data_IF_547042503119
#
_entry.id   IF_547042503119
#
_cell.length_a   1.000
_cell.length_b   1.000
_cell.length_c   1.000
_cell.angle_alpha   90.00
_cell.angle_beta   90.00
_cell.angle_gamma   90.00
#
_symmetry.space_group_name_H-M   'P 1'
#
loop_
_entity.id
_entity.type
_entity.pdbx_description
1 polymer ?
#
# COMPACT_ATOMS: atom_id res chain seq x y z
N UNK A 1 -26.59 9.30 -17.54
CA UNK A 1 -25.52 8.32 -16.94
C UNK A 1 -24.10 8.10 -17.87
N UNK A 2 -22.94 8.64 -17.47
CA UNK A 2 -21.75 8.47 -17.93
C UNK A 2 -20.84 7.18 -17.74
N UNK A 3 -20.53 6.89 -18.46
CA UNK A 3 -18.97 5.58 -17.88
C UNK A 3 -18.18 5.86 -18.07
N UNK A 4 -16.97 6.32 -17.65
CA UNK A 4 -15.50 6.54 -17.65
C UNK A 4 -14.55 5.59 -17.42
N UNK A 5 -13.80 5.13 -17.83
CA UNK A 5 -12.69 4.19 -17.76
C UNK A 5 -11.20 4.48 -16.94
N UNK A 6 -10.51 4.33 -16.37
CA UNK A 6 -9.18 5.26 -15.64
C UNK A 6 -8.17 3.73 -15.07
N UNK A 7 -7.35 3.93 -15.46
CA UNK A 7 -6.34 2.66 -14.44
C UNK A 7 -5.29 3.61 -14.03
N UNK A 8 -4.81 2.54 -13.09
CA UNK A 8 -4.12 2.81 -12.19
C UNK A 8 -2.63 2.40 -12.24
N UNK A 9 -1.57 2.42 -11.99
CA UNK A 9 -0.30 1.36 -12.33
C UNK A 9 -0.01 1.40 -10.85
N UNK A 10 0.41 1.09 -10.43
CA UNK A 10 1.78 0.99 -9.13
C UNK A 10 2.38 -0.17 -8.80
N UNK A 11 3.68 0.39 -9.37
CA UNK A 11 5.15 -0.03 -9.11
C UNK A 11 5.78 -0.04 -8.02
N UNK A 12 5.04 -1.04 -6.96
CA UNK A 12 5.90 -1.28 -5.77
C UNK A 12 6.60 -2.62 -5.40
N UNK A 13 7.39 -1.92 -4.42
CA UNK A 13 8.83 -2.82 -3.66
C UNK A 13 8.51 -4.59 -3.83
N UNK A 14 7.22 -5.07 -3.98
CA UNK A 14 7.09 -6.33 -3.60
C UNK A 14 6.10 -6.84 -4.43
N UNK A 15 5.48 -5.63 -5.32
CA UNK A 15 4.78 -6.27 -6.39
C UNK A 15 4.52 -5.21 -7.35
N UNK A 16 3.94 -5.22 -8.39
CA UNK A 16 3.84 -4.16 -9.15
C UNK A 16 2.11 -4.89 -9.76
N UNK A 17 1.13 -3.85 -9.62
CA UNK A 17 -0.54 -3.63 -9.52
C UNK A 17 -0.80 -2.59 -10.82
N UNK A 18 -1.91 -3.43 -11.71
CA UNK A 18 -3.00 -2.57 -12.61
C UNK A 18 -4.44 -2.53 -11.94
N UNK A 19 -5.21 -1.34 -11.30
CA UNK A 19 -6.24 -1.06 -11.26
C UNK A 19 -7.12 -0.59 -12.25
N UNK A 20 -8.21 -0.81 -12.68
CA UNK A 20 -9.08 -0.58 -13.78
C UNK A 20 -10.06 -0.19 -13.03
N UNK A 21 -10.72 1.04 -13.15
CA UNK A 21 -11.91 1.78 -12.54
C UNK A 21 -12.85 2.37 -13.21
N UNK A 22 -14.45 1.41 -13.31
CA UNK A 22 -15.23 2.57 -14.21
C UNK A 22 -15.94 3.58 -13.09
N UNK A 23 -15.84 5.10 -13.59
CA UNK A 23 -16.06 6.10 -12.76
C UNK A 23 -17.86 6.25 -13.02
N UNK A 24 -19.05 6.15 -12.39
CA UNK A 24 -20.32 6.54 -13.20
C UNK A 24 -20.45 7.86 -12.48
N UNK A 25 -20.70 8.42 -13.61
CA UNK A 25 -21.48 10.16 -13.83
C UNK A 25 -22.62 9.90 -13.81
N UNK A 26 -23.71 10.79 -12.67
CA UNK A 26 -24.74 10.73 -12.94
C UNK A 26 -25.08 12.22 -12.24
N UNK A 27 -26.41 12.89 -13.19
CA UNK A 27 -26.58 14.45 -12.75
C UNK A 27 -27.33 14.29 -11.28
N UNK A 28 -26.53 15.17 -11.26
CA UNK A 28 -26.79 16.09 -9.27
C UNK A 28 -26.12 15.01 -8.61
N UNK A 29 -25.48 14.07 -8.70
CA UNK A 29 -25.29 13.13 -7.80
C UNK A 29 -23.54 12.92 -7.65
N UNK A 30 -22.78 12.38 -6.84
CA UNK A 30 -21.69 12.45 -6.66
C UNK A 30 -21.25 11.06 -8.03
N UNK A 31 -19.76 11.39 -8.35
CA UNK A 31 -19.21 10.05 -9.04
C UNK A 31 -19.17 8.86 -8.06
N UNK A 32 -19.37 7.85 -8.83
CA UNK A 32 -19.62 6.42 -8.45
C UNK A 32 -18.28 5.84 -8.79
N UNK A 33 -16.87 5.24 -8.09
CA UNK A 33 -15.89 4.19 -8.67
C UNK A 33 -16.15 3.52 -8.06
N UNK A 34 -16.15 2.67 -9.16
CA UNK A 34 -15.80 1.02 -9.00
C UNK A 34 -15.19 0.14 -9.39
N UNK A 35 -14.10 -0.82 -8.98
CA UNK A 35 -13.69 -1.76 -9.75
C UNK A 35 -13.66 -2.62 -10.22
N UNK A 36 -13.03 -2.54 -11.80
CA UNK A 36 -13.76 -3.47 -12.32
C UNK A 36 -12.60 -4.29 -12.76
N UNK A 37 -11.57 -4.03 -12.78
CA UNK A 37 -10.37 -5.03 -12.79
C UNK A 37 -9.14 -4.34 -12.07
N UNK A 38 -8.47 -6.27 -11.23
CA UNK A 38 -7.24 -5.50 -10.42
C UNK A 38 -6.24 -7.10 -10.77
N UNK A 39 -5.46 -6.58 -10.86
CA UNK A 39 -4.06 -7.41 -11.73
C UNK A 39 -3.35 -7.24 -10.94
N UNK A 40 -2.43 -8.00 -10.50
CA UNK A 40 -1.13 -8.02 -9.50
C UNK A 40 -0.07 -8.98 -9.89
N UNK A 41 1.24 -8.60 -10.17
CA UNK A 41 2.13 -9.24 -10.50
C UNK A 41 3.18 -9.51 -9.29
N UNK A 42 3.54 -10.25 -8.39
CA UNK A 42 4.98 -10.34 -7.61
C UNK A 42 6.04 -10.30 -8.29
N UNK A 43 6.78 -8.79 -8.29
CA UNK A 43 7.90 -8.79 -8.98
C UNK A 43 8.08 -8.00 -7.64
N UNK A 44 9.21 -8.24 -6.78
CA UNK A 44 9.45 -8.02 -5.62
C UNK A 44 11.14 -7.03 -6.08
N UNK A 45 10.66 -6.19 -6.53
CA UNK A 45 11.64 -5.30 -7.00
C UNK A 45 12.59 -4.35 -5.61
N UNK A 46 12.18 -4.92 -4.65
CA UNK A 46 12.78 -4.09 -3.06
C UNK A 46 13.84 -5.23 -2.87
N UNK A 47 13.91 -6.68 -3.01
CA UNK A 47 15.09 -7.35 -2.96
C UNK A 47 15.91 -6.59 -3.94
N UNK A 48 15.83 -6.54 -5.03
CA UNK A 48 17.41 -6.14 -5.95
C UNK A 48 17.79 -4.97 -5.17
N UNK A 49 16.56 -3.79 -5.17
CA UNK A 49 17.13 -2.21 -4.69
C UNK A 49 17.72 -2.40 -3.74
N UNK A 50 17.06 -2.66 -2.24
CA UNK A 50 17.45 -2.81 -1.23
C UNK A 50 19.05 -3.36 -0.87
N UNK A 51 18.83 -4.69 -1.65
CA UNK A 51 20.29 -6.03 -1.32
C UNK A 51 21.03 -5.46 -2.64
N UNK A 52 21.28 -5.13 -3.55
CA UNK A 52 21.87 -5.10 -4.60
C UNK A 52 22.48 -3.78 -4.73
N UNK A 53 21.45 -2.51 -4.28
CA UNK A 53 21.50 -1.21 -5.12
C UNK A 53 20.74 -0.47 -6.23
N UNK A 54 20.47 -1.72 -6.83
CA UNK A 54 19.84 -1.57 -8.61
C UNK A 54 18.90 -2.69 -9.23
N UNK A 55 18.14 -2.34 -9.44
CA UNK A 55 17.37 -3.43 -10.17
C UNK A 55 17.74 -4.46 -11.25
N UNK A 56 17.75 -5.99 -10.88
CA UNK A 56 18.33 -6.81 -11.52
C UNK A 56 18.11 -6.94 -13.32
N UNK A 57 19.03 -7.77 -14.07
CA UNK A 57 18.51 -7.62 -15.64
C UNK A 57 16.83 -8.44 -15.63
N UNK A 58 16.65 -9.72 -14.80
CA UNK A 58 15.29 -10.22 -14.28
C UNK A 58 14.72 -9.63 -14.61
N UNK A 59 14.22 -9.47 -13.18
CA UNK A 59 13.43 -8.25 -12.73
C UNK A 59 12.93 -7.19 -13.76
N UNK A 60 14.21 -6.60 -14.32
CA UNK A 60 13.55 -5.74 -15.09
C UNK A 60 12.92 -5.87 -16.65
N UNK A 61 13.21 -7.63 -16.84
CA UNK A 61 12.60 -8.08 -18.12
C UNK A 61 11.16 -8.49 -17.40
N UNK A 62 11.29 -8.84 -16.37
CA UNK A 62 9.59 -9.34 -16.29
C UNK A 62 8.49 -8.17 -15.72
N UNK A 63 9.22 -7.06 -15.21
CA UNK A 63 8.97 -5.74 -14.94
C UNK A 63 8.22 -4.84 -16.61
N UNK A 64 9.07 -5.18 -17.34
CA UNK A 64 8.72 -4.66 -19.05
C UNK A 64 7.68 -5.30 -19.58
N UNK A 65 7.79 -7.03 -19.16
CA UNK A 65 6.54 -7.71 -20.11
C UNK A 65 5.19 -7.51 -19.07
N UNK A 66 5.06 -7.67 -17.30
CA UNK A 66 4.00 -7.27 -16.84
C UNK A 66 3.39 -5.81 -17.57
N UNK A 67 4.41 -4.83 -17.88
CA UNK A 67 3.75 -3.24 -18.14
C UNK A 67 3.29 -3.52 -20.00
N UNK A 68 4.05 -4.58 -20.85
CA UNK A 68 3.78 -4.31 -22.25
C UNK A 68 2.16 -5.56 -21.79
N UNK A 69 2.17 -6.52 -20.81
CA UNK A 69 0.65 -6.63 -20.42
C UNK A 69 -0.51 -6.17 -19.99
N UNK A 70 0.21 -4.89 -19.14
CA UNK A 70 -0.75 -4.19 -18.53
C UNK A 70 -1.23 -2.92 -19.44
N UNK A 71 -0.98 -2.85 -20.73
CA UNK A 71 -0.72 -1.83 -21.16
C UNK A 71 -2.14 -2.55 -22.61
N UNK A 72 -1.99 -3.81 -22.90
CA UNK A 72 -3.06 -5.01 -23.29
C UNK A 72 -3.88 -4.81 -23.05
N UNK A 73 -3.84 -5.18 -21.27
CA UNK A 73 -5.57 -5.44 -20.55
C UNK A 73 -5.82 -3.33 -20.80
N UNK A 74 -5.59 -2.72 -20.52
CA UNK A 74 -6.08 -1.59 -20.55
C UNK A 74 -6.84 -0.94 -21.65
N UNK A 75 -6.07 -1.67 -22.79
CA UNK A 75 -6.53 -1.38 -24.29
C UNK A 75 -7.98 -2.09 -24.49
N UNK A 76 -7.75 -2.69 -23.62
CA UNK A 76 -9.12 -4.18 -24.04
C UNK A 76 -10.39 -3.53 -22.92
N UNK A 77 -10.37 -3.16 -22.04
CA UNK A 77 -10.93 -2.63 -21.03
C UNK A 77 -11.34 -1.39 -21.91
N UNK A 78 -10.75 -0.68 -22.82
CA UNK A 78 -11.27 0.80 -23.22
C UNK A 78 -10.58 1.85 -22.38
N UNK A 79 -9.37 2.03 -21.76
CA UNK A 79 -8.85 2.62 -20.40
C UNK A 79 -9.26 3.77 -21.29
N UNK A 80 -9.85 5.19 -20.84
CA UNK A 80 -9.73 6.55 -21.47
C UNK A 80 -8.41 7.41 -20.94
N UNK A 81 -7.94 7.41 -19.68
CA UNK A 81 -6.64 7.74 -19.07
C UNK A 81 -6.05 6.69 -17.89
N UNK A 82 -5.03 6.85 -17.96
CA UNK A 82 -3.85 6.31 -17.29
C UNK A 82 -2.94 7.13 -16.31
N UNK A 83 -2.48 6.47 -14.84
CA UNK A 83 -1.39 7.11 -14.54
C UNK A 83 -0.16 6.10 -13.97
N UNK A 84 0.97 5.69 -14.13
CA UNK A 84 2.05 4.80 -13.53
C UNK A 84 2.42 5.08 -12.09
N UNK A 85 2.70 4.62 -11.20
CA UNK A 85 3.79 5.60 -10.55
C UNK A 85 4.55 4.50 -9.92
N UNK A 86 5.74 4.74 -9.65
CA UNK A 86 6.74 3.75 -9.25
C UNK A 86 7.60 4.41 -7.91
N UNK A 87 7.69 3.42 -6.82
CA UNK A 87 7.73 4.21 -5.62
C UNK A 87 8.92 3.33 -5.02
N UNK A 88 9.30 3.74 -3.76
CA UNK A 88 9.98 3.06 -2.95
C UNK A 88 11.43 2.31 -3.64
N UNK A 89 11.25 1.19 -3.81
CA UNK A 89 12.29 0.37 -4.62
C UNK A 89 12.67 1.21 -6.07
N UNK A 90 12.00 1.55 -7.06
CA UNK A 90 12.43 2.20 -7.92
C UNK A 90 12.98 3.78 -7.64
N UNK A 91 12.95 4.25 -6.74
CA UNK A 91 13.26 5.45 -6.30
C UNK A 91 14.97 5.04 -5.80
N UNK A 92 15.11 4.07 -5.35
CA UNK A 92 16.23 4.24 -4.60
C UNK A 92 17.30 3.21 -5.25
N UNK A 93 17.15 2.78 -6.00
CA UNK A 93 17.68 1.70 -7.51
C UNK A 93 18.47 2.83 -8.19
N UNK A 94 19.92 2.61 -8.05
CA UNK A 94 20.70 3.64 -8.95
C UNK A 94 20.61 3.28 -10.25
N UNK A 95 19.88 2.31 -10.62
CA UNK A 95 19.64 2.15 -12.49
C UNK A 95 17.85 2.96 -12.57
N UNK A 96 17.24 3.12 -11.85
CA UNK A 96 15.71 3.11 -11.68
C UNK A 96 15.31 3.85 -12.76
N UNK A 97 15.94 5.48 -12.86
CA UNK A 97 15.54 6.16 -13.99
C UNK A 97 16.00 5.69 -15.42
N UNK A 98 17.05 4.56 -15.74
CA UNK A 98 17.15 3.98 -16.76
C UNK A 98 16.21 3.17 -17.13
N UNK A 99 15.64 1.97 -16.20
CA UNK A 99 14.93 1.19 -16.44
C UNK A 99 13.37 1.69 -16.73
N UNK A 100 13.25 2.64 -16.18
CA UNK A 100 11.57 3.52 -16.19
C UNK A 100 11.39 3.89 -17.87
N UNK A 101 12.74 4.69 -18.27
CA UNK A 101 12.86 5.31 -19.59
C UNK A 101 13.23 3.72 -20.53
N UNK A 102 13.55 3.02 -20.52
CA UNK A 102 13.55 2.03 -21.17
C UNK A 102 11.91 1.39 -21.58
N UNK A 103 11.20 1.19 -19.99
CA UNK A 103 10.03 0.41 -20.00
C UNK A 103 9.31 1.53 -20.86
N UNK A 104 9.31 2.58 -20.81
CA UNK A 104 8.56 3.60 -21.25
C UNK A 104 8.27 3.19 -22.61
N UNK A 105 9.77 3.85 -23.54
CA UNK A 105 9.95 3.69 -24.63
C UNK A 105 9.23 2.15 -25.41
N UNK A 106 9.80 0.81 -24.67
CA UNK A 106 9.12 -0.13 -25.50
C UNK A 106 7.92 -0.65 -25.50
N UNK A 107 6.99 0.09 -24.16
CA UNK A 107 5.64 -0.30 -23.60
C UNK A 107 4.75 0.90 -24.21
N UNK A 108 4.97 1.87 -24.21
CA UNK A 108 4.41 2.94 -24.61
C UNK A 108 3.80 3.15 -23.00
N UNK A 109 4.24 2.90 -22.21
CA UNK A 109 3.66 3.50 -20.83
C UNK A 109 4.63 4.17 -20.11
N UNK A 110 4.09 5.49 -19.65
CA UNK A 110 5.09 6.80 -19.36
C UNK A 110 4.97 5.66 -17.51
N UNK A 111 6.27 6.24 -16.47
CA UNK A 111 5.92 5.53 -15.52
C UNK A 111 7.00 7.05 -15.04
N UNK A 112 6.58 7.39 -14.10
CA UNK A 112 6.67 8.49 -12.84
C UNK A 112 7.42 7.88 -11.85
N UNK A 113 8.66 8.18 -11.31
CA UNK A 113 9.48 7.64 -9.79
C UNK A 113 8.89 8.97 -9.12
N UNK A 114 7.91 8.39 -8.13
CA UNK A 114 7.60 9.82 -6.68
C UNK A 114 8.08 9.38 -5.67
N UNK A 115 8.08 10.39 -4.83
CA UNK A 115 8.75 10.49 -3.64
C UNK A 115 7.20 10.18 -2.68
N UNK A 116 7.83 10.00 -1.27
CA UNK A 116 7.08 9.71 -0.59
C UNK A 116 6.12 10.58 0.23
N UNK A 117 6.04 11.87 -0.45
CA UNK A 117 5.89 13.08 0.02
C UNK A 117 4.09 13.13 -0.90
N UNK A 118 4.77 12.81 -2.87
CA UNK A 118 3.82 12.49 -3.56
C UNK A 118 2.72 11.32 -3.16
N UNK A 119 3.45 10.05 -3.13
CA UNK A 119 2.65 9.01 -2.87
C UNK A 119 1.42 9.47 -1.64
N UNK A 120 2.09 9.94 -0.97
CA UNK A 120 1.27 10.32 0.60
C UNK A 120 0.10 11.26 0.06
N UNK A 121 0.23 11.87 -0.46
CA UNK A 121 -0.65 12.88 -1.31
C UNK A 121 -1.67 12.57 -1.93
N UNK A 122 -1.08 11.56 -2.93
CA UNK A 122 -1.97 10.96 -3.56
C UNK A 122 -3.17 10.01 -2.54
N UNK A 123 -2.20 9.45 -1.70
CA UNK A 123 -2.97 8.34 -1.25
C UNK A 123 -4.14 9.41 0.28
N UNK A 124 -3.93 10.66 0.65
CA UNK A 124 -4.67 11.51 0.97
C UNK A 124 -5.65 12.03 -0.08
N UNK A 125 -5.80 11.67 -0.94
CA UNK A 125 -7.02 12.74 -1.88
C UNK A 125 -8.35 11.19 -2.04
N UNK A 126 -8.18 9.95 -0.99
CA UNK A 126 -8.87 8.90 -1.14
C UNK A 126 -10.25 9.33 -0.16
N UNK A 127 -11.26 9.01 -0.25
CA UNK A 127 -12.46 8.93 1.22
C UNK A 127 -11.34 8.65 2.46
N UNK A 128 -10.18 8.35 2.58
CA UNK A 128 -10.00 7.80 3.92
C UNK A 128 -10.25 8.64 4.82
N UNK A 129 -10.57 10.01 4.94
CA UNK A 129 -10.70 11.46 5.71
C UNK A 129 -12.57 11.15 6.16
N UNK A 130 -13.35 10.68 4.84
CA UNK A 130 -14.61 10.51 5.17
C UNK A 130 -14.82 9.11 6.06
N UNK A 131 -13.53 8.34 5.73
CA UNK A 131 -13.78 7.40 6.93
C UNK A 131 -13.46 7.70 8.76
N UNK A 132 -12.71 8.84 8.73
CA UNK A 132 -12.87 9.30 9.76
C UNK A 132 -13.40 10.24 10.69
N UNK A 133 -13.95 9.53 11.92
CA UNK A 133 -15.28 9.84 12.87
C UNK A 133 -14.42 11.30 13.66
N UNK A 134 -15.11 12.44 13.41
CA UNK A 134 -14.92 13.69 13.89
C UNK A 134 -14.72 13.70 15.74
N UNK A 135 -15.07 12.89 16.30
CA UNK A 135 -14.40 13.03 17.55
C UNK A 135 -14.08 11.77 18.22
N UNK A 136 -13.06 11.17 16.79
CA UNK A 136 -11.71 10.15 16.84
C UNK A 136 -10.41 11.07 16.56
N UNK A 137 -9.85 10.18 17.15
CA UNK A 137 -8.39 10.45 16.76
C UNK A 137 -7.62 8.60 16.37
N UNK A 138 -6.82 8.43 14.87
CA UNK A 138 -6.45 7.83 14.29
C UNK A 138 -4.97 7.82 14.15
N UNK A 139 -4.25 6.78 14.43
CA UNK A 139 -2.75 6.25 14.23
C UNK A 139 -2.88 5.58 12.53
N UNK A 140 -2.97 6.65 11.35
CA UNK A 140 -2.93 5.67 10.55
C UNK A 140 -1.65 4.88 9.91
N UNK A 141 -1.15 3.85 9.43
CA UNK A 141 -0.32 2.81 9.18
C UNK A 141 -0.53 2.24 7.76
N UNK A 142 0.54 2.85 6.97
CA UNK A 142 0.69 1.62 6.08
C UNK A 142 1.82 1.35 5.52
N UNK A 143 1.84 0.16 5.63
CA UNK A 143 2.99 -1.24 5.31
C UNK A 143 3.37 -1.42 4.19
N UNK A 144 4.70 -0.95 3.66
CA UNK A 144 4.32 -1.24 2.46
C UNK A 144 5.90 -2.14 2.32
N UNK A 145 6.46 -2.33 1.30
CA UNK A 145 7.52 -3.31 1.04
C UNK A 145 9.25 -2.82 1.66
N UNK A 146 9.10 -1.36 1.09
CA UNK A 146 10.47 -0.66 1.14
C UNK A 146 10.18 0.07 2.65
N UNK A 147 9.20 0.71 3.05
CA UNK A 147 9.04 1.63 4.32
C UNK A 147 7.11 1.43 4.82
N UNK A 148 7.34 1.94 5.91
CA UNK A 148 6.41 2.24 6.71
C UNK A 148 5.96 3.67 6.45
N UNK A 149 4.47 4.39 6.56
CA UNK A 149 4.09 5.56 6.84
C UNK A 149 3.08 5.76 7.64
N UNK A 150 3.81 6.28 8.90
CA UNK A 150 3.07 6.65 10.27
C UNK A 150 2.19 8.06 10.21
N UNK A 151 0.85 8.23 9.93
CA UNK A 151 0.21 9.45 10.25
C UNK A 151 -0.64 9.58 11.29
N UNK A 152 -0.42 10.80 12.37
CA UNK A 152 -1.80 10.87 13.25
C UNK A 152 -2.46 11.72 12.91
N UNK A 153 -3.70 11.50 13.47
CA UNK A 153 -5.03 12.35 13.02
C UNK A 153 -5.61 12.57 14.57
N UNK A 154 -6.25 14.06 14.52
CA UNK A 154 -7.67 14.30 15.03
C UNK A 154 -8.45 14.51 14.71
N UNK A 155 -9.70 14.24 14.42
CA UNK A 155 -10.71 14.67 13.74
C UNK A 155 -9.91 14.87 12.29
N UNK A 156 -10.36 15.68 11.36
CA UNK A 156 -10.11 16.32 10.01
C UNK A 156 -8.72 16.73 9.95
N UNK A 157 -8.02 16.96 11.48
CA UNK A 157 -6.47 17.18 11.53
C UNK A 157 -5.45 16.29 11.52
N UNK A 158 -4.41 16.56 10.30
CA UNK A 158 -3.27 16.04 10.51
C UNK A 158 -2.56 16.58 11.80
N UNK A 159 -1.79 15.81 12.67
CA UNK A 159 -0.91 16.62 13.62
C UNK A 159 0.40 16.52 13.47
N UNK A 160 1.02 15.12 12.96
CA UNK A 160 2.05 14.70 12.39
C UNK A 160 2.42 13.64 11.33
N UNK A 161 2.97 13.81 10.59
CA UNK A 161 3.32 12.76 9.71
C UNK A 161 4.94 12.30 9.56
N UNK A 162 5.06 11.22 8.89
CA UNK A 162 6.33 10.72 8.88
C UNK A 162 6.68 9.54 8.28
N UNK A 163 7.38 9.33 7.47
CA UNK A 163 7.86 8.59 7.13
C UNK A 163 8.81 7.51 7.33
N UNK A 164 9.08 5.81 7.98
CA UNK A 164 10.68 5.06 7.89
C UNK A 164 11.19 4.13 7.27
N UNK A 165 12.37 4.16 6.90
CA UNK A 165 13.26 2.95 6.04
C UNK A 165 12.54 1.61 7.16
N UNK A 166 11.17 1.00 6.98
CA UNK A 166 10.94 0.25 7.71
C UNK A 166 9.65 -0.45 6.95
N UNK A 167 10.26 -1.66 5.85
CA UNK A 167 9.05 -2.48 5.15
C UNK A 167 9.60 -3.80 5.54
N UNK A 168 8.16 -4.60 4.99
CA UNK A 168 8.40 -5.84 5.08
C UNK A 168 9.78 -6.52 4.33
N UNK A 169 9.83 -6.29 3.00
CA UNK A 169 11.00 -6.73 2.66
C UNK A 169 12.42 -6.54 2.97
N UNK A 170 12.19 -5.08 3.41
CA UNK A 170 13.94 -4.87 4.65
C UNK A 170 13.66 -5.76 5.76
N UNK A 171 12.67 -6.07 6.41
CA UNK A 171 12.61 -6.55 7.57
C UNK A 171 12.90 -8.20 7.27
N UNK A 172 12.60 -8.26 6.30
CA UNK A 172 12.76 -9.94 5.92
C UNK A 172 14.46 -10.02 5.04
N UNK A 173 14.91 -9.22 5.03
CA UNK A 173 16.14 -9.26 4.54
C UNK A 173 17.19 -8.67 6.11
N UNK A 174 16.42 -8.60 6.96
CA UNK A 174 17.33 -8.19 8.38
C UNK A 174 17.91 -6.90 8.28
N UNK A 175 17.37 -5.50 7.42
CA UNK A 175 17.87 -4.17 7.02
C UNK A 175 17.49 -3.39 7.93
N UNK A 176 16.88 -3.74 8.88
CA UNK A 176 16.08 -2.62 10.14
C UNK A 176 16.61 -3.11 11.50
N UNK A 177 17.59 -1.72 11.60
CA UNK A 177 18.52 -2.18 13.34
C UNK A 177 17.24 -1.51 13.98
N UNK A 178 17.64 -2.59 15.42
CA UNK A 178 16.44 -1.67 16.50
C UNK A 178 16.83 -0.35 16.66
N UNK A 179 17.40 0.72 16.42
CA UNK A 179 17.45 1.94 16.77
C UNK A 179 16.16 2.41 15.88
N UNK A 180 16.22 1.66 14.48
CA UNK A 180 14.84 2.32 13.52
C UNK A 180 13.19 2.40 14.45
N UNK A 181 13.27 0.87 14.81
CA UNK A 181 12.18 0.78 16.00
C UNK A 181 12.08 1.53 17.14
N UNK A 182 13.30 2.15 18.03
CA UNK A 182 13.09 2.83 18.82
C UNK A 182 12.56 4.28 18.57
N UNK A 183 12.84 4.98 17.43
CA UNK A 183 13.19 6.10 16.49
C UNK A 183 11.17 5.88 16.44
N UNK A 184 10.94 5.15 16.08
CA UNK A 184 9.27 4.85 15.53
C UNK A 184 8.59 5.12 16.94
N UNK A 185 9.22 3.95 18.07
CA UNK A 185 8.43 4.16 19.36
C UNK A 185 8.45 5.12 20.11
N UNK A 186 9.61 6.22 20.12
CA UNK A 186 9.34 7.27 20.79
C UNK A 186 8.45 8.48 19.80
N UNK A 187 8.59 8.43 18.27
CA UNK A 187 7.92 9.40 17.50
C UNK A 187 6.40 9.04 17.53
N UNK A 188 5.88 7.89 17.89
CA UNK A 188 4.59 7.27 17.87
C UNK A 188 3.84 7.85 19.47
N UNK A 189 4.92 7.79 20.24
CA UNK A 189 4.47 7.70 21.67
C UNK A 189 4.26 9.44 21.87
N UNK A 190 5.27 10.60 21.56
CA UNK A 190 5.43 11.91 21.26
C UNK A 190 4.24 12.05 20.86
N UNK A 191 4.10 12.02 19.94
CA UNK A 191 2.66 12.03 18.85
C UNK A 191 1.08 11.72 19.25
N UNK A 192 1.21 10.77 20.07
CA UNK A 192 -0.03 10.29 20.36
C UNK A 192 -0.79 10.37 21.85
N UNK A 193 0.11 10.77 22.48
CA UNK A 193 0.26 10.88 24.46
C UNK A 193 -0.88 11.76 24.73
N UNK A 194 -1.18 12.64 24.01
CA UNK A 194 -2.18 13.93 24.40
C UNK A 194 -3.33 13.45 24.00
N UNK A 195 -3.86 12.33 23.47
CA UNK A 195 -5.14 11.96 22.40
C UNK A 195 -5.46 10.70 22.96
N UNK A 196 -6.74 10.86 23.69
CA UNK A 196 -7.55 9.82 24.32
C UNK A 196 -8.31 8.93 22.81
N UNK A 197 -8.12 7.49 23.13
CA UNK A 197 -9.40 6.78 22.38
C UNK A 197 -8.83 6.48 20.92
N UNK A 198 -7.43 6.26 20.64
CA UNK A 198 -6.93 6.13 19.07
C UNK A 198 -7.27 4.72 19.06
N UNK A 199 -7.36 4.71 17.62
CA UNK A 199 -7.55 3.60 16.86
C UNK A 199 -6.44 3.52 15.16
N UNK A 200 -6.38 2.30 14.96
CA UNK A 200 -5.23 2.74 14.03
C UNK A 200 -6.09 2.40 12.72
N UNK A 201 -5.77 3.20 11.94
CA UNK A 201 -6.29 3.00 10.27
C UNK A 201 -5.11 2.20 9.47
N UNK A 202 -5.26 0.73 8.90
CA UNK A 202 -3.90 0.09 8.68
C UNK A 202 -4.53 -0.18 7.12
N UNK A 203 -3.54 0.42 6.63
CA UNK A 203 -3.39 -0.53 4.95
C UNK A 203 -2.29 -1.04 4.05
N UNK A 204 -2.59 -1.09 3.33
CA UNK A 204 -1.69 -1.97 2.00
C UNK A 204 -2.35 -3.69 1.95
N UNK A 205 -1.66 -4.16 1.27
CA UNK A 205 -1.57 -5.86 1.44
C UNK A 205 -1.72 -6.73 2.22
N UNK A 206 -0.63 -6.47 3.37
CA UNK A 206 -1.19 -7.69 3.86
C UNK A 206 -2.24 -7.73 5.33
N UNK A 207 -2.43 -5.93 5.71
CA UNK A 207 -3.78 -6.51 6.43
C UNK A 207 -4.97 -6.51 5.86
N UNK A 208 -5.30 -6.07 4.29
CA UNK A 208 -5.98 -6.41 3.58
C UNK A 208 -6.04 -8.24 3.95
N UNK A 209 -5.33 -8.85 3.47
CA UNK A 209 -5.60 -10.50 3.53
C UNK A 209 -5.75 -10.59 5.46
N UNK A 210 -5.53 -9.99 6.32
CA UNK A 210 -5.40 -10.42 7.30
C UNK A 210 -7.10 -10.52 7.82
N UNK A 211 -7.11 -9.51 7.42
CA UNK A 211 -8.81 -8.87 7.25
C UNK A 211 -9.88 -9.78 6.93
N UNK A 212 -9.24 -9.99 5.44
CA UNK A 212 -10.50 -11.48 5.21
C UNK A 212 -9.80 -12.58 5.45
N UNK A 213 -8.56 -13.19 6.03
CA UNK A 213 -8.84 -14.29 6.70
C UNK A 213 -9.83 -14.13 7.83
N UNK A 214 -9.84 -12.87 8.83
CA UNK A 214 -10.47 -12.59 9.77
C UNK A 214 -12.05 -13.08 9.65
N UNK A 215 -12.48 -13.38 8.27
CA UNK A 215 -13.98 -13.51 8.24
C UNK A 215 -14.96 -12.35 8.30
N UNK A 216 -14.72 -11.16 9.09
CA UNK A 216 -14.89 -9.76 9.46
C UNK A 216 -15.66 -9.35 8.30
N UNK A 217 -16.95 -8.75 8.58
CA UNK A 217 -17.27 -7.93 7.70
C UNK A 217 -16.77 -6.82 7.64
N UNK A 218 -16.99 -6.02 5.78
CA UNK A 218 -16.35 -4.71 5.26
C UNK A 218 -16.87 -3.97 6.62
N UNK A 219 -16.21 -2.66 6.93
CA UNK A 219 -16.08 -2.13 7.95
C UNK A 219 -16.09 -2.17 9.61
N UNK A 220 -15.93 -3.73 9.81
CA UNK A 220 -15.46 -4.02 11.02
C UNK A 220 -14.39 -4.51 11.05
N UNK A 221 -13.64 -3.29 12.39
CA UNK A 221 -12.03 -3.56 12.86
C UNK A 221 -11.36 -4.73 13.38
N UNK A 222 -10.31 -5.47 13.36
CA UNK A 222 -9.57 -6.09 14.08
C UNK A 222 -9.10 -5.49 15.30
N UNK A 223 -9.70 -6.59 16.26
CA UNK A 223 -8.82 -5.75 17.83
C UNK A 223 -7.04 -6.38 18.04
N UNK A 224 -6.99 -6.04 18.91
CA UNK A 224 -5.35 -6.10 18.64
C UNK A 224 -5.05 -7.38 19.34
N UNK A 225 -5.97 -8.33 20.23
CA UNK A 225 -5.80 -9.77 20.89
C UNK A 225 -5.92 -10.27 20.19
N UNK A 226 -7.32 -10.55 18.48
CA UNK A 226 -6.81 -11.14 17.30
C UNK A 226 -5.77 -11.41 16.81
N UNK A 227 -4.94 -9.63 16.27
CA UNK A 227 -3.92 -9.63 15.76
C UNK A 227 -2.46 -10.51 16.11
N UNK A 228 -3.05 -9.87 17.44
CA UNK A 228 -1.53 -10.45 17.98
C UNK A 228 -2.00 -12.66 18.29
N UNK A 229 -3.06 -12.95 18.48
CA UNK A 229 -3.20 -14.11 18.43
C UNK A 229 -3.06 -14.82 16.87
N UNK A 230 -2.90 -13.99 15.91
CA UNK A 230 -2.82 -14.22 14.61
C UNK A 230 -1.13 -14.40 13.72
N UNK A 231 -0.54 -13.34 15.30
CA UNK A 231 0.90 -13.41 14.58
C UNK A 231 1.41 -14.40 15.08
N UNK A 232 1.25 -14.80 16.67
CA UNK A 232 1.84 -16.00 17.13
C UNK A 232 1.58 -17.46 16.34
N UNK A 233 0.15 -17.43 15.94
CA UNK A 233 0.08 -19.02 14.96
C UNK A 233 0.92 -19.09 13.86
N UNK A 234 0.95 -17.74 13.22
CA UNK A 234 1.40 -17.61 11.99
C UNK A 234 3.19 -18.09 12.08
N UNK A 235 4.03 -17.21 13.33
CA UNK A 235 4.87 -17.59 13.62
C UNK A 235 5.25 -19.22 13.63
N UNK A 236 4.24 -19.88 14.44
CA UNK A 236 4.72 -21.93 14.43
C UNK A 236 4.49 -22.52 13.15
N UNK A 237 3.88 -21.47 12.18
CA UNK A 237 3.89 -22.22 11.05
C UNK A 237 5.02 -21.90 9.80
N UNK A 238 5.48 -22.99 8.75
CA UNK A 238 6.35 -23.14 8.17
C UNK A 238 6.01 -22.23 6.58
N UNK A 239 6.94 -21.30 5.87
CA UNK A 239 6.53 -21.46 4.69
C UNK A 239 5.53 -21.91 3.76
N UNK A 240 5.73 -22.93 3.59
CA UNK A 240 4.61 -24.06 3.06
C UNK A 240 3.39 -24.42 3.37
N UNK A 241 3.17 -24.24 4.75
CA UNK A 241 1.81 -24.58 5.53
C UNK A 241 1.52 -22.92 5.17
N UNK A 242 2.19 -21.68 5.53
CA UNK A 242 1.41 -20.75 5.53
C UNK A 242 0.84 -20.67 4.16
N UNK A 243 1.43 -21.01 2.75
CA UNK A 243 0.76 -21.42 1.43
C UNK A 243 -0.29 -22.44 1.39
N UNK A 244 0.35 -24.09 2.22
CA UNK A 244 -0.71 -24.51 1.64
C UNK A 244 -2.01 -24.69 2.29
N UNK A 245 -2.29 -24.26 3.69
CA UNK A 245 -2.99 -24.22 4.58
C UNK A 245 -3.83 -22.83 4.81
N UNK A 246 -3.70 -21.77 4.80
CA UNK A 246 -4.02 -20.19 4.57
C UNK A 246 -4.44 -19.54 3.31
N UNK A 247 -3.95 -20.87 2.51
CA UNK A 247 -4.09 -20.15 0.72
C UNK A 247 -3.18 -18.73 0.55
N UNK A 248 -2.18 -18.77 1.61
CA UNK A 248 -1.81 -17.55 1.33
C UNK A 248 -0.60 -17.42 -0.35
N UNK A 249 -0.34 -16.48 -1.15
CA UNK A 249 0.40 -16.18 -1.87
C UNK A 249 1.80 -16.68 -1.80
N UNK A 250 2.44 -17.33 -2.30
CA UNK A 250 3.96 -17.54 -2.07
C UNK A 250 5.02 -16.28 -1.42
N UNK A 251 4.73 -15.20 -2.68
CA UNK A 251 5.15 -14.22 -2.10
C UNK A 251 4.56 -12.44 -1.04
N UNK A 252 3.70 -13.37 -0.56
CA UNK A 252 2.91 -12.81 0.83
C UNK A 252 3.17 -13.68 1.86
N UNK A 253 3.48 -15.11 1.89
CA UNK A 253 3.35 -15.69 2.82
C UNK A 253 5.03 -15.55 3.64
N UNK A 254 5.88 -15.51 3.35
CA UNK A 254 6.90 -14.87 4.10
C UNK A 254 7.03 -13.38 4.50
N UNK A 255 6.49 -12.25 3.66
CA UNK A 255 6.25 -10.75 4.08
C UNK A 255 4.93 -10.51 5.15
N UNK A 256 4.04 -11.35 5.51
CA UNK A 256 2.73 -10.99 6.31
C UNK A 256 3.26 -11.16 7.62
N UNK A 257 4.28 -12.26 8.37
CA UNK A 257 4.87 -12.19 9.72
C UNK A 257 5.76 -10.55 10.16
N UNK A 258 6.71 -10.25 9.00
CA UNK A 258 7.08 -9.04 9.23
C UNK A 258 6.11 -7.72 9.09
N UNK A 259 5.15 -7.68 8.49
CA UNK A 259 3.76 -6.44 8.23
C UNK A 259 3.15 -7.05 10.14
N UNK A 260 2.41 -8.05 10.20
CA UNK A 260 2.02 -7.79 11.83
C UNK A 260 2.79 -7.42 12.90
N UNK A 261 4.45 -7.25 12.47
CA UNK A 261 5.12 -7.16 14.00
C UNK A 261 5.10 -5.76 13.74
N UNK A 262 5.11 -4.77 13.09
CA UNK A 262 4.98 -3.61 12.74
C UNK A 262 3.08 -2.90 13.32
N UNK A 263 2.44 -3.57 12.94
CA UNK A 263 1.12 -3.14 12.81
C UNK A 263 0.80 -3.85 14.55
N UNK A 264 1.82 -4.50 15.14
CA UNK A 264 1.57 -4.97 17.00
C UNK A 264 2.44 -4.18 17.42
N UNK A 265 3.30 -3.78 17.21
CA UNK A 265 4.43 -2.44 17.64
C UNK A 265 3.31 -0.93 17.32
N UNK A 266 3.11 -0.62 16.78
CA UNK A 266 2.45 0.63 16.38
C UNK A 266 1.10 0.28 17.35
N UNK A 267 0.44 -0.86 17.28
CA UNK A 267 -0.76 -0.35 17.79
C UNK A 267 -0.03 -0.65 19.43
N UNK A 268 0.95 -1.01 20.31
CA UNK A 268 0.88 -1.44 21.26
C UNK A 268 1.67 0.37 22.15
N UNK A 269 2.54 0.48 20.74
CA UNK A 269 2.84 2.07 21.30
C UNK A 269 2.28 3.61 21.45
N UNK A 270 0.96 3.37 20.57
CA UNK A 270 -0.06 4.21 20.39
C UNK A 270 -0.98 3.77 21.56
N UNK A 271 -1.42 2.64 22.07
CA UNK A 271 -2.41 1.92 22.85
C UNK A 271 -3.51 1.90 22.15
N UNK A 272 -3.31 1.67 20.96
CA UNK A 272 -4.72 1.24 20.53
C UNK A 272 -5.19 0.13 20.62
N UNK A 273 -6.50 -0.80 20.69
CA UNK A 273 -6.97 -1.68 20.56
C UNK A 273 -7.33 -1.86 19.33
N UNK A 274 -7.92 -1.10 18.07
CA UNK A 274 -8.76 -1.65 17.20
C UNK A 274 -7.92 -1.28 16.35
N UNK A 275 -8.28 -2.00 15.30
CA UNK A 275 -7.69 -1.79 14.03
C UNK A 275 -8.54 -1.61 12.84
N UNK A 276 -8.77 -0.48 12.08
CA UNK A 276 -9.79 -0.41 11.16
C UNK A 276 -8.63 -0.72 9.69
N UNK A 277 -9.55 -1.48 8.62
CA UNK A 277 -9.21 -1.83 7.52
C UNK A 277 -9.86 -1.08 6.46
N UNK A 278 -9.43 0.29 6.41
CA UNK A 278 -10.12 0.56 4.60
C UNK A 278 -9.33 -0.01 3.37
N UNK A 279 -10.27 -0.27 2.69
CA UNK A 279 -9.75 -1.07 1.51
C UNK A 279 -9.40 0.09 0.54
N UNK A 280 -8.44 0.79 0.72
CA UNK A 280 -7.82 2.19 -0.01
C UNK A 280 -6.36 2.16 0.21
N UNK A 281 -5.91 2.21 -1.31
CA UNK A 281 -4.16 2.37 -1.56
C UNK A 281 -4.06 3.15 -2.22
N UNK A 282 -2.74 3.13 -2.47
CA UNK A 282 -2.03 4.34 -3.86
C UNK A 282 -2.77 4.25 -5.23
N UNK A 283 -3.48 2.77 -5.73
CA UNK A 283 -3.75 2.98 -6.83
C UNK A 283 -5.58 3.88 -6.87
N UNK A 284 -6.35 3.47 -5.61
CA UNK A 284 -7.54 4.01 -5.39
C UNK A 284 -7.06 6.34 -5.73
N UNK A 285 -6.07 6.30 -5.11
CA UNK A 285 -6.07 7.47 -5.14
C UNK A 285 -5.28 7.89 -6.39
N UNK A 286 -4.69 7.55 -7.07
CA UNK A 286 -4.59 7.87 -8.58
C UNK A 286 -5.51 7.75 -9.17
N UNK A 287 -6.72 6.69 -9.50
CA UNK A 287 -7.82 6.64 -10.03
C UNK A 287 -8.60 7.85 -10.13
N UNK A 288 -9.01 8.98 -8.21
CA UNK A 288 -9.45 10.03 -7.96
C UNK A 288 -9.07 11.23 -8.29
N UNK A 289 -7.89 11.34 -8.32
CA UNK A 289 -6.76 12.62 -8.42
C UNK A 289 -7.09 12.75 -10.40
N UNK A 290 -7.25 11.17 -11.31
CA UNK A 290 -7.15 11.11 -12.54
C UNK A 290 -7.97 11.86 -12.58
N UNK A 291 -9.50 11.32 -12.15
CA UNK A 291 -10.50 11.36 -12.58
C UNK A 291 -11.11 13.00 -12.19
N UNK A 292 -10.47 13.82 -11.07
CA UNK A 292 -10.71 15.17 -10.97
C UNK A 292 -9.91 15.87 -11.33
N UNK A 293 -8.83 15.65 -11.95
CA UNK A 293 -7.88 16.56 -12.65
C UNK A 293 -8.64 16.46 -14.79
N UNK A 294 -9.21 15.77 -14.71
CA UNK A 294 -10.27 15.42 -16.32
C UNK A 294 -10.73 16.58 -16.16
N UNK A 295 -11.80 17.00 -15.18
CA UNK A 295 -12.94 17.77 -15.16
C UNK A 295 -12.51 19.11 -14.50
N UNK A 296 -11.32 19.42 -14.41
CA UNK A 296 -10.67 20.58 -14.15
C UNK A 296 -10.52 20.90 -15.93
#
# INVERSE_FOLDING_TARGET
MKIRKFAAIDIGSNAIRLLINNVIEEKNEPPQFRKSSLVRVPIRLGQDSFTLGKISEVNKNRMLDAIKAFKLIMNVHGVEKYMACATSAMREASNGEEVVKLIAKESEVKIDIIDGKTEAKIIASTDLYKSIEKDKSYLYVDVGGGSTEFTVFSGEKVIATKSFKIGTVRLLNDMVSEHVWDEIEEWIKKNSNSLSNISIMGTGGNINKLHKISGRKMGESLSYIWLNSEYQFLKKMSYEERISKLGLNPDRADVIIPALRIYLSAAKWSRAKKIHVPKIGLPDGIIKMLYYQSNQ
#
